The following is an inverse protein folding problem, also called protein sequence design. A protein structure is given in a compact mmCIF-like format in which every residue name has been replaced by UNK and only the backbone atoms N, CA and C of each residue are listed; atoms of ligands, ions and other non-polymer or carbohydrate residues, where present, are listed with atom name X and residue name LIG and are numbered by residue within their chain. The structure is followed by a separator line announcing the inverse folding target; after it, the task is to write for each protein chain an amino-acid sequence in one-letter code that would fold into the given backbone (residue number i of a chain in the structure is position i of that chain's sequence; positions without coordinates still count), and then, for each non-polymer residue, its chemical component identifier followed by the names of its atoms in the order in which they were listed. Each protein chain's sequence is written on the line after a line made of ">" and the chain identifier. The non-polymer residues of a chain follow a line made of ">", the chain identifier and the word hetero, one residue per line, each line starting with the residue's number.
data_IF_671794560395
#
_entry.id   IF_671794560395
#
_cell.length_a   1.000
_cell.length_b   1.000
_cell.length_c   1.000
_cell.angle_alpha   90.00
_cell.angle_beta   90.00
_cell.angle_gamma   90.00
#
_symmetry.space_group_name_H-M   'P 1'
#
loop_
_entity.id
_entity.type
_entity.pdbx_description
1 polymer ?
#
# COMPACT_ATOMS: atom_id res chain seq x y z
N UNK A 1 -12.43 -1.99 -17.33
CA UNK A 1 -11.77 -1.11 -16.25
C UNK A 1 -11.71 0.15 -16.19
N UNK A 2 -12.46 1.12 -15.94
CA UNK A 2 -11.76 2.55 -16.35
C UNK A 2 -11.75 3.31 -14.99
N UNK A 3 -11.28 4.63 -15.02
CA UNK A 3 -11.27 5.61 -14.16
C UNK A 3 -11.62 6.84 -15.09
N UNK A 4 -12.03 8.00 -14.13
CA UNK A 4 -12.51 9.33 -14.69
C UNK A 4 -11.09 10.05 -14.40
N UNK A 5 -10.41 11.11 -15.17
CA UNK A 5 -9.31 11.20 -14.89
C UNK A 5 -9.20 12.89 -15.89
N UNK A 6 -8.21 13.79 -15.18
CA UNK A 6 -8.19 15.07 -16.16
C UNK A 6 -7.18 14.39 -16.73
N UNK A 7 -6.60 15.32 -17.54
CA UNK A 7 -5.44 15.01 -18.36
C UNK A 7 -3.84 15.23 -17.17
N UNK A 8 -4.04 16.04 -16.12
CA UNK A 8 -2.98 16.24 -15.16
C UNK A 8 -2.74 14.89 -14.23
N UNK A 9 -4.12 14.44 -13.91
CA UNK A 9 -4.71 13.21 -13.42
C UNK A 9 -4.01 11.80 -14.34
N UNK A 10 -4.58 11.87 -15.40
CA UNK A 10 -3.96 10.68 -16.44
C UNK A 10 -2.16 10.38 -15.96
N UNK A 11 -1.94 11.74 -16.41
CA UNK A 11 0.04 11.37 -16.60
C UNK A 11 0.08 11.33 -14.90
N UNK A 12 -0.15 11.61 -13.94
CA UNK A 12 0.24 11.39 -12.68
C UNK A 12 0.12 9.78 -12.62
N UNK A 13 -0.89 9.31 -12.96
CA UNK A 13 -1.29 8.32 -13.16
C UNK A 13 -0.16 7.05 -13.93
N UNK A 14 0.46 7.44 -14.92
CA UNK A 14 0.74 6.72 -15.77
C UNK A 14 -0.06 6.52 -16.94
N UNK A 15 -1.04 7.10 -17.14
CA UNK A 15 -2.62 6.98 -18.18
C UNK A 15 -2.57 7.54 -19.05
N UNK A 16 -2.87 7.02 -20.71
CA UNK A 16 -3.30 7.97 -21.55
C UNK A 16 -3.80 9.35 -21.29
N UNK A 17 -3.77 10.49 -21.67
CA UNK A 17 -4.62 11.61 -21.52
C UNK A 17 -5.92 11.23 -22.17
N UNK A 18 -7.09 11.64 -21.41
CA UNK A 18 -8.38 11.92 -21.86
C UNK A 18 -8.73 12.49 -22.97
N UNK A 19 -7.76 13.64 -22.94
CA UNK A 19 -7.61 14.93 -24.28
C UNK A 19 -8.22 16.36 -23.38
N UNK A 20 -8.42 17.13 -24.10
CA UNK A 20 -8.95 18.64 -23.48
C UNK A 20 -9.91 18.73 -22.14
N UNK A 21 -10.56 17.53 -22.06
CA UNK A 21 -11.46 17.71 -20.76
C UNK A 21 -11.58 16.31 -20.44
N UNK A 22 -11.87 16.43 -19.24
CA UNK A 22 -12.18 14.91 -18.16
C UNK A 22 -12.50 13.73 -18.86
N UNK A 23 -12.38 12.69 -18.72
CA UNK A 23 -12.99 11.19 -19.46
C UNK A 23 -12.69 10.06 -18.50
N UNK A 24 -13.21 9.05 -19.28
CA UNK A 24 -13.00 7.98 -19.21
C UNK A 24 -11.45 7.32 -19.72
N UNK A 25 -10.68 6.57 -18.97
CA UNK A 25 -9.81 6.09 -19.63
C UNK A 25 -9.37 4.74 -18.69
N UNK A 26 -8.87 3.45 -19.31
CA UNK A 26 -9.01 2.54 -19.27
C UNK A 26 -7.43 2.22 -18.64
N UNK A 27 -7.66 1.46 -17.71
CA UNK A 27 -6.46 0.91 -16.87
C UNK A 27 -5.75 -0.36 -17.55
N UNK A 28 -5.60 -0.72 -18.74
CA UNK A 28 -5.34 -1.47 -19.38
C UNK A 28 -3.71 -1.36 -19.99
N UNK A 29 -3.11 -2.25 -19.25
CA UNK A 29 -1.91 -1.90 -20.09
C UNK A 29 -1.07 -1.57 -18.38
N UNK A 30 -1.65 -1.18 -17.31
CA UNK A 30 -1.13 -0.85 -16.12
C UNK A 30 -1.02 -1.91 -15.04
N UNK A 31 -0.68 -1.76 -14.14
CA UNK A 31 -0.97 -2.44 -12.52
C UNK A 31 -1.89 -1.71 -11.72
N UNK A 32 -2.57 -1.23 -12.56
CA UNK A 32 -3.50 -0.20 -11.42
C UNK A 32 -5.07 -0.85 -11.92
N UNK A 33 -6.28 -0.82 -11.02
CA UNK A 33 -6.97 -1.68 -10.90
C UNK A 33 -8.22 -1.21 -9.86
N UNK A 34 -9.23 -0.58 -9.90
CA UNK A 34 -10.38 -0.05 -9.01
C UNK A 34 -9.49 0.92 -8.12
N UNK A 35 -10.03 1.04 -6.94
CA UNK A 35 -9.88 1.74 -5.65
C UNK A 35 -8.88 1.56 -5.12
N UNK A 36 -8.25 0.62 -5.15
CA UNK A 36 -6.83 0.48 -4.19
C UNK A 36 -5.95 0.52 -4.99
N UNK A 37 -5.92 1.78 -5.77
CA UNK A 37 -4.88 2.36 -7.26
C UNK A 37 -4.89 3.24 -7.53
N UNK A 38 -5.95 3.86 -6.76
CA UNK A 38 -6.26 5.53 -6.79
C UNK A 38 -5.69 6.56 -5.45
N UNK A 39 -4.83 7.55 -6.21
CA UNK A 39 -3.83 8.69 -5.50
C UNK A 39 -4.82 8.44 -4.22
N UNK A 40 -5.85 9.28 -3.90
CA UNK A 40 -6.45 9.62 -3.50
C UNK A 40 -6.70 8.37 -2.05
N UNK A 41 -7.26 7.45 -2.08
CA UNK A 41 -6.74 6.07 -1.36
C UNK A 41 -5.54 5.73 -0.73
N UNK A 42 -4.70 5.80 -1.83
CA UNK A 42 -3.38 5.87 -1.07
C UNK A 42 -2.41 6.66 -0.53
N UNK A 43 -2.65 7.74 -0.59
CA UNK A 43 -2.49 8.41 -0.13
C UNK A 43 -2.74 9.04 1.58
N UNK A 44 -4.63 8.43 1.68
CA UNK A 44 -5.32 8.95 2.80
C UNK A 44 -4.40 8.45 4.07
N UNK A 45 -3.37 7.41 3.99
CA UNK A 45 -2.62 7.05 5.15
C UNK A 45 -1.42 7.43 5.04
N UNK A 46 -0.76 8.41 3.95
CA UNK A 46 0.55 8.69 3.77
C UNK A 46 1.18 9.14 5.41
N UNK A 47 2.48 8.94 5.74
CA UNK A 47 3.07 9.41 7.07
C UNK A 47 4.50 10.07 6.72
N UNK A 48 4.80 11.02 7.83
CA UNK A 48 6.35 11.43 7.67
C UNK A 48 6.98 11.78 5.96
N UNK A 49 5.84 12.31 5.10
CA UNK A 49 6.13 12.60 4.08
C UNK A 49 6.61 11.40 2.89
N UNK A 50 6.02 10.02 3.10
CA UNK A 50 6.22 9.31 2.80
C UNK A 50 5.04 7.72 2.78
N UNK A 51 5.03 6.66 2.34
CA UNK A 51 4.18 6.02 2.37
C UNK A 51 4.28 5.32 3.88
N UNK A 52 2.88 4.39 4.55
CA UNK A 52 3.25 3.28 5.77
C UNK A 52 2.79 2.06 5.66
N UNK A 53 3.49 1.22 5.27
CA UNK A 53 2.81 -0.24 4.53
C UNK A 53 1.96 -1.05 5.98
N UNK A 54 1.94 -0.66 7.42
CA UNK A 54 1.12 -0.26 8.25
C UNK A 54 -0.26 0.12 7.97
N UNK A 55 -0.30 1.12 8.10
CA UNK A 55 -1.20 1.76 7.77
C UNK A 55 -2.32 1.41 6.36
N UNK A 56 -1.66 1.33 5.51
CA UNK A 56 -2.29 0.84 4.51
C UNK A 56 -2.84 -0.72 4.87
N UNK A 57 -2.07 -1.39 4.99
CA UNK A 57 -2.48 -2.86 5.48
C UNK A 57 -3.64 -2.48 6.15
N UNK A 58 -3.21 -1.74 7.27
CA UNK A 58 -4.55 -1.78 8.46
C UNK A 58 -5.72 -1.04 7.57
N UNK A 59 -5.87 -0.16 6.63
CA UNK A 59 -7.11 0.67 6.26
C UNK A 59 -7.74 -0.66 5.48
N UNK A 60 -6.70 -1.40 4.69
CA UNK A 60 -7.73 -2.10 3.92
C UNK A 60 -8.35 -2.79 4.95
N UNK A 61 -7.86 -3.58 6.03
CA UNK A 61 -8.58 -4.80 6.56
C UNK A 61 -10.25 -3.77 7.54
N UNK A 62 -9.46 -2.69 7.96
CA UNK A 62 -10.46 -2.63 9.22
C UNK A 62 -11.83 -1.38 8.13
N UNK A 63 -11.60 -1.25 6.88
CA UNK A 63 -11.83 -0.38 6.04
C UNK A 63 -13.35 -0.96 4.44
N UNK A 64 -12.27 -1.98 4.21
CA UNK A 64 -12.75 -2.68 3.28
C UNK A 64 -13.18 -4.08 3.44
N UNK A 65 -13.00 -4.78 4.32
CA UNK A 65 -12.97 -5.96 5.24
C UNK A 65 -13.47 -5.64 6.31
N UNK A 66 -14.14 -4.79 7.15
CA UNK A 66 -14.80 -4.58 8.11
C UNK A 66 -14.11 -5.48 9.11
N UNK A 67 -12.92 -5.83 9.21
CA UNK A 67 -12.10 -6.19 10.28
C UNK A 67 -11.71 -5.76 11.43
N UNK A 68 -11.28 -6.53 12.76
CA UNK A 68 -10.64 -5.39 13.74
C UNK A 68 -9.64 -5.79 13.84
N UNK A 69 -8.88 -4.72 13.99
CA UNK A 69 -7.12 -4.35 14.37
C UNK A 69 -7.36 -4.28 16.15
N UNK A 70 -6.89 -4.75 16.71
CA UNK A 70 -6.77 -4.14 18.21
C UNK A 70 -5.72 -3.29 18.37
N UNK A 71 -5.99 -2.20 19.18
CA UNK A 71 -4.81 -1.30 19.29
C UNK A 71 -3.47 -1.72 20.31
N UNK A 72 -2.32 -1.42 19.65
CA UNK A 72 -1.29 -1.68 20.69
C UNK A 72 -1.87 -1.47 22.10
N UNK A 73 -1.31 -2.81 23.50
CA UNK A 73 -1.58 -2.39 24.76
C UNK A 73 -0.94 -1.15 25.26
N UNK A 74 -1.70 -0.49 26.31
CA UNK A 74 -1.32 1.20 26.59
C UNK A 74 -0.05 0.97 27.20
N UNK A 75 0.41 -0.13 27.62
CA UNK A 75 2.00 -0.43 28.08
C UNK A 75 3.33 -0.34 27.62
N UNK A 76 2.66 -0.51 25.71
CA UNK A 76 3.37 -1.16 25.31
C UNK A 76 3.62 0.60 24.57
N UNK A 77 5.04 1.06 25.17
CA UNK A 77 5.82 2.13 24.46
C UNK A 77 6.03 2.14 22.88
N UNK A 78 5.12 2.49 21.68
CA UNK A 78 5.29 2.54 20.70
C UNK A 78 5.16 3.90 20.18
N UNK A 79 6.29 4.33 19.68
CA UNK A 79 6.33 5.67 18.93
C UNK A 79 5.63 5.42 17.48
N UNK A 80 4.25 5.63 17.71
CA UNK A 80 3.65 5.87 16.66
C UNK A 80 3.67 6.93 15.57
N UNK A 81 4.17 8.12 15.82
CA UNK A 81 4.40 9.26 14.84
C UNK A 81 5.91 8.98 14.59
N UNK A 82 7.10 8.20 14.56
CA UNK A 82 7.92 8.04 14.22
C UNK A 82 7.90 6.93 13.35
N UNK A 83 8.92 6.90 12.17
CA UNK A 83 9.05 5.48 10.87
C UNK A 83 9.66 4.28 12.32
N UNK A 84 9.57 3.45 12.20
CA UNK A 84 11.01 2.54 12.81
C UNK A 84 11.71 2.35 12.57
N UNK A 85 12.43 2.38 13.59
CA UNK A 85 13.81 2.66 13.99
C UNK A 85 14.58 1.21 13.44
N UNK A 86 15.72 1.08 12.70
CA UNK A 86 16.46 -0.34 12.54
C UNK A 86 17.71 0.30 12.85
N UNK A 87 18.44 -0.98 13.34
CA UNK A 87 20.25 -1.09 13.39
C UNK A 87 20.51 -0.39 12.51
N UNK A 88 20.47 -1.30 10.64
CA UNK A 88 20.96 -0.92 10.01
C UNK A 88 20.45 -0.18 9.13
N UNK A 89 21.49 1.51 9.05
CA UNK A 89 20.69 2.09 8.29
C UNK A 89 20.72 2.00 6.87
N UNK A 90 20.99 0.88 6.10
CA UNK A 90 21.09 0.59 4.70
C UNK A 90 19.82 -0.40 4.19
N UNK A 91 19.38 -0.45 5.78
CA UNK A 91 17.72 -1.52 5.48
C UNK A 91 16.88 -0.79 4.72
N UNK A 92 16.20 -1.66 3.66
CA UNK A 92 14.88 -1.15 2.66
C UNK A 92 13.85 -1.18 3.86
N UNK A 93 12.77 -0.37 3.23
CA UNK A 93 11.43 -0.30 3.86
C UNK A 93 10.86 -1.09 4.33
N UNK A 94 10.59 -2.59 3.65
CA UNK A 94 10.55 -3.88 3.67
C UNK A 94 11.09 -4.30 4.93
N UNK A 95 12.42 -3.95 4.87
CA UNK A 95 12.90 -4.55 6.43
C UNK A 95 12.96 -3.41 7.57
N UNK A 96 12.94 -2.55 7.27
CA UNK A 96 12.60 -1.59 8.31
C UNK A 96 11.24 -1.98 9.26
N UNK A 97 10.05 -1.99 8.57
CA UNK A 97 8.84 -2.41 8.65
C UNK A 97 8.68 -3.60 9.00
N UNK A 98 9.14 -4.30 8.83
CA UNK A 98 8.95 -5.89 9.17
C UNK A 98 8.99 -6.45 10.28
N UNK A 99 7.69 -6.08 10.95
CA UNK A 99 7.96 -6.45 12.78
C UNK A 99 7.18 -7.92 13.11
N UNK A 100 6.75 -8.68 11.80
CA UNK A 100 6.43 -10.10 12.37
C UNK A 100 7.26 -11.21 12.85
N UNK A 101 8.05 -11.10 13.07
CA UNK A 101 9.46 -12.11 13.67
C UNK A 101 9.34 -10.87 15.85
N UNK A 102 9.28 -9.93 15.41
CA UNK A 102 8.86 -9.42 17.08
C UNK A 102 7.79 -9.88 17.63
N UNK A 103 7.87 -10.71 19.02
CA UNK A 103 7.36 -11.33 19.98
C UNK A 103 5.77 -10.33 20.05
N UNK A 104 6.03 -9.65 20.48
CA UNK A 104 5.19 -8.46 20.93
C UNK A 104 4.25 -7.91 19.85
N UNK A 105 5.03 -7.36 18.81
CA UNK A 105 4.31 -6.65 17.51
C UNK A 105 3.55 -7.78 16.83
N UNK A 106 4.34 -8.63 16.55
CA UNK A 106 3.83 -9.88 15.34
C UNK A 106 1.82 -10.19 15.27
N UNK A 107 1.61 -10.16 16.49
CA UNK A 107 0.21 -10.45 16.59
C UNK A 107 -0.90 -9.96 15.74
N UNK A 108 -0.25 -8.33 15.78
CA UNK A 108 -0.37 -7.28 14.69
C UNK A 108 -0.27 -6.95 13.46
N UNK A 109 1.41 -6.34 13.15
CA UNK A 109 1.57 -6.62 12.39
C UNK A 109 1.81 -7.75 11.00
N UNK A 110 2.28 -8.90 11.40
CA UNK A 110 1.75 -10.11 10.46
C UNK A 110 0.53 -10.09 9.83
N UNK A 111 -0.54 -9.14 9.85
CA UNK A 111 -1.87 -8.87 9.72
C UNK A 111 -1.70 -7.97 8.53
N UNK A 112 -1.10 -6.85 9.11
CA UNK A 112 -0.97 -5.64 8.42
C UNK A 112 -0.07 -5.07 7.44
N UNK A 113 1.40 -4.99 7.83
CA UNK A 113 2.61 -5.27 6.81
C UNK A 113 2.64 -5.89 5.27
N UNK A 114 2.70 -6.85 5.20
CA UNK A 114 2.14 -7.95 4.33
C UNK A 114 1.45 -7.31 3.67
N UNK A 115 0.51 -6.97 3.33
CA UNK A 115 -0.61 -6.28 2.65
C UNK A 115 -0.25 -5.12 2.39
N UNK A 116 -0.02 -4.01 3.10
CA UNK A 116 1.03 -2.60 2.64
C UNK A 116 1.89 -2.61 1.95
N UNK A 117 3.01 -4.00 2.25
CA UNK A 117 3.90 -4.19 1.00
C UNK A 117 3.71 -4.14 -0.45
N UNK A 118 2.60 -4.96 -0.46
CA UNK A 118 2.28 -5.47 -1.88
C UNK A 118 1.55 -4.40 -2.37
N UNK A 119 1.36 -2.73 -1.91
CA UNK A 119 1.18 -1.48 -1.74
C UNK A 119 2.36 -0.71 -2.60
N UNK A 120 3.52 -0.84 -2.13
CA UNK A 120 4.66 0.07 -1.66
C UNK A 120 5.34 0.65 -3.32
N UNK A 121 4.69 0.15 -4.38
CA UNK A 121 5.13 0.45 -5.84
C UNK A 121 4.02 1.61 -5.67
N UNK A 122 3.68 2.05 -5.00
CA UNK A 122 2.56 3.48 -4.98
C UNK A 122 3.60 4.41 -3.86
N UNK A 123 3.61 5.52 -4.25
CA UNK A 123 4.05 6.57 -3.70
C UNK A 123 3.20 6.88 -2.53
N UNK A 124 3.47 8.09 -1.33
CA UNK A 124 3.21 8.95 -1.15
C UNK A 124 1.68 9.90 -1.64
N UNK A 125 1.78 9.72 -2.68
CA UNK A 125 0.75 10.95 -4.08
C UNK A 125 -0.04 9.87 -4.90
N UNK A 126 -0.06 8.46 -4.59
CA UNK A 126 -0.28 7.31 -5.54
C UNK A 126 0.64 7.64 -6.84
N UNK A 127 1.80 8.23 -7.27
CA UNK A 127 2.06 7.44 -8.46
C UNK A 127 3.43 6.39 -8.19
N UNK A 128 3.33 5.82 -9.52
CA UNK A 128 4.06 4.82 -9.71
C UNK A 128 5.70 4.96 -9.17
N UNK A 129 6.23 4.27 -8.49
CA UNK A 129 7.73 3.93 -8.52
C UNK A 129 7.92 2.37 -8.08
N UNK A 130 9.38 2.45 -8.64
CA UNK A 130 10.06 1.02 -8.73
C UNK A 130 10.82 0.71 -7.48
N UNK A 131 11.29 1.79 -6.76
CA UNK A 131 12.48 1.69 -6.19
C UNK A 131 11.62 2.65 -4.59
N UNK A 132 12.71 2.29 -3.42
CA UNK A 132 12.19 3.59 -2.38
C UNK A 132 12.76 4.73 -2.41
N UNK A 133 11.78 6.28 -1.74
CA UNK A 133 12.26 7.30 -2.14
C UNK A 133 13.98 7.11 -1.85
N UNK A 134 14.69 7.70 -2.48
CA UNK A 134 15.87 8.24 -2.55
C UNK A 134 16.90 6.96 -2.40
N UNK A 135 16.37 6.00 -2.62
CA UNK A 135 16.66 4.55 -2.56
C UNK A 135 16.79 3.56 -3.86
N UNK A 136 17.97 3.81 -4.85
CA UNK A 136 17.60 3.07 -6.07
C UNK A 136 18.19 1.87 -5.74
N UNK A 137 18.70 1.40 -4.66
CA UNK A 137 19.27 0.21 -4.16
C UNK A 137 18.51 -0.25 -3.64
N UNK A 138 16.86 -0.36 -3.61
CA UNK A 138 15.87 -1.04 -2.45
C UNK A 138 14.56 -1.14 -3.68
N UNK A 139 14.81 -2.14 -4.66
CA UNK A 139 13.97 -2.63 -5.50
C UNK A 139 12.14 -2.93 -4.55
N UNK A 140 11.50 -2.47 -5.20
CA UNK A 140 10.09 -2.94 -4.27
C UNK A 140 9.61 -3.93 -5.30
N UNK A 141 8.96 -5.08 -4.78
CA UNK A 141 8.80 -6.37 -5.65
C UNK A 141 6.94 -6.03 -5.83
N UNK A 142 6.28 -5.56 -5.00
CA UNK A 142 4.88 -5.45 -4.65
C UNK A 142 4.32 -7.07 -4.24
N UNK A 143 5.15 -7.53 -3.39
CA UNK A 143 4.35 -8.79 -3.04
C UNK A 143 3.77 -8.20 -1.56
N UNK A 144 2.81 -9.08 -1.47
CA UNK A 144 1.66 -8.56 -0.37
C UNK A 144 1.23 -10.10 -0.05
N UNK A 145 0.49 -10.09 0.90
CA UNK A 145 0.09 -11.65 1.99
C UNK A 145 -1.06 -11.14 2.76
N UNK A 146 -2.19 -11.48 1.78
CA UNK A 146 -3.38 -10.98 2.88
C UNK A 146 -3.57 -12.66 3.57
N UNK A 147 -3.18 -12.45 4.89
CA UNK A 147 -3.42 -13.80 5.59
C UNK A 147 -5.18 -14.11 5.45
N UNK A 148 -5.15 -14.98 5.39
CA UNK A 148 -6.98 -15.08 5.22
C UNK A 148 -7.42 -15.69 3.70
N UNK A 149 -6.73 -14.90 2.68
CA UNK A 149 -7.11 -14.59 1.26
C UNK A 149 -6.12 -15.25 0.51
N UNK A 150 -4.92 -15.06 0.70
CA UNK A 150 -3.51 -15.44 -0.46
C UNK A 150 -2.84 -14.47 -0.48
N UNK A 151 -2.06 -14.40 -1.33
CA UNK A 151 -0.72 -13.70 -1.82
C UNK A 151 -1.14 -13.52 -2.68
N UNK A 152 -0.47 -12.06 -3.06
CA UNK A 152 -0.39 -11.05 -4.28
C UNK A 152 0.39 -10.14 -4.81
N UNK A 153 0.25 -9.83 -5.96
CA UNK A 153 1.22 -8.96 -6.21
C UNK A 153 0.79 -7.82 -6.82
N UNK A 154 0.49 -6.49 -6.14
CA UNK A 154 0.21 -5.09 -6.68
C UNK A 154 -0.78 -5.40 -6.54
N UNK A 155 -1.96 -3.77 -6.73
CA UNK A 155 -3.77 -3.24 -6.22
C UNK A 155 -4.32 -4.53 -6.86
N UNK A 156 -4.02 -4.46 -8.17
CA UNK A 156 -4.56 -5.25 -9.37
C UNK A 156 -4.94 -6.46 -8.68
N UNK A 157 -3.80 -7.71 -8.56
CA UNK A 157 -4.48 -9.21 -8.18
C UNK A 157 -5.05 -8.86 -6.59
N UNK A 158 -4.72 -7.76 -6.19
CA UNK A 158 -5.41 -7.56 -4.33
C UNK A 158 -6.60 -7.52 -4.32
N UNK A 159 -7.42 -6.04 -5.71
CA UNK A 159 -8.46 -6.46 -6.28
C UNK A 159 -8.95 -7.62 -6.51
N UNK A 160 -8.88 -8.39 -7.29
CA UNK A 160 -9.07 -9.51 -7.92
C UNK A 160 -9.23 -10.34 -6.64
N UNK A 161 -8.42 -10.90 -5.76
CA UNK A 161 -8.86 -11.78 -4.39
C UNK A 161 -9.30 -11.11 -3.83
N UNK A 162 -9.80 -10.45 -3.78
CA UNK A 162 -11.01 -9.36 -2.88
C UNK A 162 -12.70 -9.44 -3.09
N UNK A 163 -12.40 -9.37 -4.39
CA UNK A 163 -13.38 -9.54 -5.25
C UNK A 163 -14.34 -10.96 -5.32
N UNK A 164 -13.05 -11.92 -5.04
CA UNK A 164 -13.56 -13.39 -5.51
C UNK A 164 -13.80 -14.36 -3.65
N UNK A 165 -13.46 -13.37 -3.13
CA UNK A 165 -13.69 -13.24 -1.83
C UNK A 165 -15.17 -13.76 -1.47
N UNK A 166 -15.64 -14.88 -0.72
CA UNK A 166 -17.18 -15.26 -0.58
C UNK A 166 -18.40 -13.92 0.40
N UNK A 167 -17.07 -13.41 1.10
CA UNK A 167 -17.58 -12.56 2.75
C UNK A 167 -17.75 -11.00 2.14
#
# INVERSE_FOLDING_TARGET
>A
EETFVTAELAQHYGLPSPGAEAGWVSYAGTERLGLLSQGAFLSAVAKFGDTSPTQRGRLIRTRLFCQVINKPPPNLMVNVDMPPKTADPNACKKQRYFMAEEPTCASCHKLMDPIGFGLENYDATGAYRATDVDRPDCPIDGEGDFVGLGTFNGPRELAELAAASPD
#
